data_IF_124097406745
#
_entry.id   IF_124097406745
#
_cell.length_a   1.000
_cell.length_b   1.000
_cell.length_c   1.000
_cell.angle_alpha   90.00
_cell.angle_beta   90.00
_cell.angle_gamma   90.00
#
_symmetry.space_group_name_H-M   'P 1'
#
loop_
_entity.id
_entity.type
_entity.pdbx_description
1 polymer ?
#
# COMPACT_ATOMS: atom_id res chain seq x y z
N UNK A 1 -41.81 13.60 -12.36
CA UNK A 1 -40.75 14.13 -11.96
C UNK A 1 -40.38 13.33 -10.88
N UNK A 2 -40.84 12.10 -10.34
CA UNK A 2 -39.85 11.21 -9.50
C UNK A 2 -39.75 10.14 -10.60
N UNK A 3 -39.93 9.92 -12.15
CA UNK A 3 -39.73 8.50 -12.23
C UNK A 3 -37.94 9.16 -13.58
N UNK A 4 -37.59 10.22 -13.27
CA UNK A 4 -35.85 10.47 -13.73
C UNK A 4 -34.91 10.14 -12.65
N UNK A 5 -35.59 9.70 -11.75
CA UNK A 5 -34.13 9.68 -10.49
C UNK A 5 -33.66 7.74 -10.33
N UNK A 6 -34.51 7.25 -11.29
CA UNK A 6 -34.17 5.33 -11.10
C UNK A 6 -33.24 5.55 -12.47
N UNK A 7 -33.55 5.91 -13.50
CA UNK A 7 -32.45 5.82 -14.32
C UNK A 7 -31.09 6.14 -14.81
N UNK A 8 -30.14 6.50 -13.28
CA UNK A 8 -29.08 6.78 -12.84
C UNK A 8 -28.29 5.86 -11.99
N UNK A 9 -29.29 4.44 -11.71
CA UNK A 9 -28.62 3.55 -11.59
C UNK A 9 -28.16 3.01 -12.47
N UNK A 10 -26.58 2.79 -12.78
CA UNK A 10 -25.89 2.44 -13.84
C UNK A 10 -26.47 0.90 -13.72
N UNK A 11 -26.38 0.03 -14.92
CA UNK A 11 -26.85 -1.70 -14.71
C UNK A 11 -25.20 -1.45 -14.34
N UNK A 12 -25.18 -2.57 -13.59
CA UNK A 12 -23.90 -3.42 -12.68
C UNK A 12 -22.99 -3.93 -14.38
N UNK A 13 -21.95 -3.72 -14.38
CA UNK A 13 -21.26 -4.22 -15.69
C UNK A 13 -21.36 -5.37 -15.44
N UNK A 14 -22.43 -6.30 -16.64
CA UNK A 14 -22.14 -7.77 -17.04
C UNK A 14 -21.03 -8.21 -16.59
N UNK A 15 -19.85 -8.33 -15.70
CA UNK A 15 -18.71 -8.98 -15.38
C UNK A 15 -19.00 -10.44 -16.00
N UNK A 16 -17.50 -11.04 -16.79
CA UNK A 16 -17.27 -12.15 -16.76
C UNK A 16 -17.81 -12.81 -15.43
N UNK A 17 -18.36 -14.08 -15.42
CA UNK A 17 -18.58 -15.22 -14.22
C UNK A 17 -17.27 -15.29 -13.26
N UNK A 18 -17.87 -14.60 -12.00
CA UNK A 18 -16.75 -15.12 -10.51
C UNK A 18 -16.46 -16.22 -10.88
N UNK A 19 -17.02 -17.15 -11.42
CA UNK A 19 -16.38 -18.68 -11.45
C UNK A 19 -15.42 -18.96 -12.53
N UNK A 20 -15.21 -17.94 -13.79
CA UNK A 20 -13.87 -18.11 -14.45
C UNK A 20 -12.78 -17.37 -14.14
N UNK A 21 -13.06 -16.34 -13.16
CA UNK A 21 -11.72 -15.71 -12.69
C UNK A 21 -11.23 -16.47 -11.26
N UNK A 22 -12.29 -17.31 -11.10
CA UNK A 22 -11.53 -17.87 -9.65
C UNK A 22 -10.80 -19.25 -10.00
N UNK A 23 -10.88 -19.87 -11.43
CA UNK A 23 -10.76 -20.52 -11.84
C UNK A 23 -9.11 -20.41 -11.95
N UNK A 24 -8.93 -19.00 -12.84
CA UNK A 24 -7.52 -18.95 -13.71
C UNK A 24 -6.75 -18.18 -12.13
N UNK A 25 -7.25 -17.82 -11.27
CA UNK A 25 -6.79 -16.99 -10.23
C UNK A 25 -6.09 -18.00 -9.34
N UNK A 26 -6.81 -20.08 -9.07
CA UNK A 26 -6.68 -20.83 -8.48
C UNK A 26 -5.27 -21.25 -9.55
N UNK A 27 -5.29 -21.67 -10.83
CA UNK A 27 -4.19 -21.89 -11.73
C UNK A 27 -3.12 -21.33 -11.66
N UNK A 28 -3.02 -19.92 -11.40
CA UNK A 28 -1.87 -18.92 -11.19
C UNK A 28 -1.34 -18.87 -9.87
N UNK A 29 -2.09 -19.12 -8.68
CA UNK A 29 -1.91 -19.31 -7.18
C UNK A 29 -0.94 -20.88 -7.39
N UNK A 30 -1.45 -22.03 -7.65
CA UNK A 30 -0.88 -23.24 -8.26
C UNK A 30 0.27 -23.43 -8.50
N UNK A 31 0.38 -22.51 -9.73
CA UNK A 31 1.51 -22.61 -10.82
C UNK A 31 2.57 -21.79 -9.77
N UNK A 32 2.82 -20.48 -9.22
CA UNK A 32 3.58 -20.19 -8.42
C UNK A 32 3.70 -21.12 -7.12
N UNK A 33 2.90 -21.66 -6.96
CA UNK A 33 3.16 -22.72 -5.65
C UNK A 33 4.01 -24.02 -5.94
N UNK A 34 4.01 -24.09 -7.32
CA UNK A 34 4.65 -25.28 -7.98
C UNK A 34 5.93 -25.17 -7.99
N UNK A 35 5.94 -23.71 -8.80
CA UNK A 35 7.27 -23.37 -9.01
C UNK A 35 8.22 -23.41 -7.83
N UNK A 36 7.47 -22.28 -7.03
CA UNK A 36 8.24 -22.38 -5.27
C UNK A 36 8.78 -23.52 -4.98
N UNK A 37 7.32 -24.78 -4.69
CA UNK A 37 8.05 -26.05 -4.29
C UNK A 37 9.05 -26.78 -4.98
N UNK A 38 8.99 -26.62 -6.56
CA UNK A 38 10.31 -27.22 -6.91
C UNK A 38 11.53 -26.48 -6.78
N UNK A 39 11.87 -25.44 -5.85
CA UNK A 39 12.85 -24.48 -5.74
C UNK A 39 13.54 -23.84 -7.01
N UNK A 40 12.06 -23.89 -8.54
CA UNK A 40 12.76 -23.19 -9.68
C UNK A 40 12.63 -21.06 -9.26
N UNK A 41 13.33 -20.72 -9.80
CA UNK A 41 13.52 -19.36 -9.76
C UNK A 41 12.02 -18.81 -10.55
N UNK A 42 11.91 -17.70 -9.91
CA UNK A 42 10.73 -16.87 -10.01
C UNK A 42 10.18 -16.50 -11.59
N UNK A 43 11.41 -15.66 -12.25
CA UNK A 43 11.51 -15.51 -13.50
C UNK A 43 10.64 -16.50 -14.44
N UNK A 44 9.57 -17.76 -14.86
CA UNK A 44 9.46 -18.18 -15.40
C UNK A 44 7.88 -17.56 -15.35
N UNK A 45 7.27 -17.46 -14.05
CA UNK A 45 6.13 -16.65 -13.32
C UNK A 45 6.02 -15.66 -14.11
N UNK A 46 7.23 -14.52 -13.43
CA UNK A 46 7.31 -13.54 -14.20
C UNK A 46 7.56 -13.04 -15.49
N UNK A 47 8.16 -14.03 -16.48
CA UNK A 47 7.96 -13.57 -17.87
C UNK A 47 6.66 -14.18 -18.43
N UNK A 48 6.16 -15.09 -17.64
CA UNK A 48 4.49 -15.03 -17.92
C UNK A 48 3.39 -14.05 -17.89
N UNK A 49 3.94 -13.13 -16.86
CA UNK A 49 3.01 -12.16 -16.32
C UNK A 49 3.27 -11.24 -17.40
N UNK A 50 4.72 -10.87 -17.70
CA UNK A 50 5.13 -9.28 -18.31
C UNK A 50 5.00 -10.00 -20.08
N UNK A 51 5.69 -10.96 -19.79
CA UNK A 51 5.57 -10.98 -21.56
C UNK A 51 3.86 -11.51 -21.89
N UNK A 52 3.68 -12.44 -21.77
CA UNK A 52 2.67 -13.19 -22.11
C UNK A 52 1.44 -12.64 -21.77
N UNK A 53 1.22 -12.78 -20.92
CA UNK A 53 -0.18 -11.70 -20.50
C UNK A 53 -0.55 -10.37 -21.01
N UNK A 54 -0.13 -9.44 -20.92
CA UNK A 54 0.92 -8.53 -21.25
C UNK A 54 0.46 -8.14 -22.76
N UNK A 55 1.20 -9.00 -23.91
CA UNK A 55 1.32 -9.59 -24.87
C UNK A 55 -0.42 -10.12 -25.36
N UNK A 56 -0.82 -10.94 -25.10
CA UNK A 56 -2.35 -11.27 -24.82
C UNK A 56 -3.26 -10.41 -24.89
N UNK A 57 -3.53 -9.78 -23.90
CA UNK A 57 -4.01 -8.41 -23.77
C UNK A 57 -4.22 -7.97 -24.72
N UNK A 58 -3.27 -7.09 -25.71
CA UNK A 58 -2.58 -6.13 -26.40
C UNK A 58 -3.20 -6.35 -27.82
N UNK A 59 -2.84 -8.02 -28.03
CA UNK A 59 -2.73 -8.80 -29.27
C UNK A 59 -4.31 -8.83 -29.31
N UNK A 60 -4.97 -9.39 -28.34
CA UNK A 60 -6.59 -9.58 -28.45
C UNK A 60 -7.38 -8.10 -28.99
N UNK A 61 -7.13 -7.04 -28.54
CA UNK A 61 -7.86 -5.66 -28.06
C UNK A 61 -7.25 -5.25 -29.96
N UNK A 62 -6.31 -5.31 -30.19
CA UNK A 62 -5.34 -4.88 -31.78
C UNK A 62 -5.46 -5.78 -32.93
N UNK A 63 -5.48 -6.86 -32.50
CA UNK A 63 -5.46 -8.01 -33.68
C UNK A 63 -6.66 -8.40 -33.67
N UNK A 64 -7.48 -8.97 -33.11
CA UNK A 64 -8.33 -9.77 -32.68
C UNK A 64 -9.64 -9.39 -32.89
N UNK A 65 -9.52 -8.28 -32.21
CA UNK A 65 -10.62 -6.94 -32.47
C UNK A 65 -11.78 -6.66 -30.95
N UNK A 66 -11.08 -7.63 -30.17
CA UNK A 66 -11.87 -7.74 -28.77
C UNK A 66 -12.49 -6.15 -27.81
N UNK A 67 -13.81 -6.58 -27.53
CA UNK A 67 -14.47 -5.46 -26.91
C UNK A 67 -13.12 -5.23 -25.15
N UNK A 68 -13.23 -3.85 -25.09
CA UNK A 68 -12.39 -3.96 -23.46
C UNK A 68 -12.86 -5.04 -22.87
N UNK A 69 -14.17 -4.82 -22.48
CA UNK A 69 -15.05 -5.03 -21.41
C UNK A 69 -14.37 -6.89 -20.96
N UNK A 70 -14.09 -7.37 -22.59
CA UNK A 70 -13.81 -8.76 -22.29
C UNK A 70 -12.87 -9.32 -22.36
N UNK A 71 -11.70 -8.19 -21.86
CA UNK A 71 -10.54 -8.02 -20.86
C UNK A 71 -10.65 -8.08 -19.63
N UNK A 72 -11.43 -7.60 -19.14
CA UNK A 72 -11.56 -7.20 -17.65
C UNK A 72 -11.07 -8.52 -17.44
N UNK A 73 -11.35 -9.85 -17.56
CA UNK A 73 -10.97 -11.15 -16.67
C UNK A 73 -9.50 -11.09 -16.74
N UNK A 74 -8.47 -11.00 -17.83
CA UNK A 74 -7.18 -10.70 -18.15
C UNK A 74 -6.51 -9.91 -17.09
N UNK A 75 -7.05 -8.40 -16.78
CA UNK A 75 -6.16 -7.93 -16.47
C UNK A 75 -6.63 -7.99 -15.00
N UNK A 76 -7.45 -8.57 -14.45
CA UNK A 76 -7.37 -9.50 -12.53
C UNK A 76 -6.28 -10.21 -13.08
N UNK A 77 -6.30 -11.19 -13.96
CA UNK A 77 -5.18 -12.54 -13.44
C UNK A 77 -3.39 -11.51 -13.81
N UNK A 78 -3.65 -11.01 -14.53
CA UNK A 78 -1.99 -10.39 -14.50
C UNK A 78 -1.97 -10.03 -13.52
N UNK A 79 -2.93 -8.62 -12.50
CA UNK A 79 -2.94 -7.86 -11.27
C UNK A 79 -2.47 -9.33 -10.12
N UNK A 80 -3.28 -10.43 -10.25
CA UNK A 80 -2.91 -11.30 -9.36
C UNK A 80 -2.02 -12.34 -9.65
N UNK A 81 -1.39 -12.53 -10.79
CA UNK A 81 0.35 -12.91 -10.94
C UNK A 81 1.11 -11.79 -10.10
N UNK A 82 1.10 -11.01 -10.48
CA UNK A 82 1.85 -9.43 -9.80
C UNK A 82 1.85 -9.92 -8.15
N UNK A 83 0.74 -9.92 -7.80
CA UNK A 83 0.45 -10.12 -5.89
C UNK A 83 0.98 -11.05 -6.20
N UNK A 84 1.31 -12.56 -6.51
CA UNK A 84 1.69 -13.60 -5.92
C UNK A 84 2.96 -13.54 -6.13
N UNK A 85 3.94 -12.89 -7.59
CA UNK A 85 5.11 -12.37 -7.77
C UNK A 85 5.87 -11.71 -6.37
N UNK A 86 5.10 -10.48 -5.96
CA UNK A 86 5.41 -9.63 -5.14
C UNK A 86 5.30 -10.60 -3.71
N UNK A 87 4.52 -11.37 -3.57
CA UNK A 87 4.82 -12.11 -1.37
C UNK A 87 5.86 -12.86 -1.79
N UNK A 88 5.90 -13.59 -2.88
CA UNK A 88 6.80 -14.26 -2.92
C UNK A 88 8.83 -14.15 -2.99
N UNK A 89 8.76 -13.01 -3.75
CA UNK A 89 10.29 -12.23 -3.69
C UNK A 89 10.34 -11.32 -2.78
N UNK A 90 11.92 -12.16 -2.15
CA UNK A 90 12.11 -11.03 -0.77
C UNK A 90 12.06 -9.33 -1.54
N UNK A 91 11.84 -8.59 -0.62
CA UNK A 91 11.72 -7.14 -0.58
C UNK A 91 13.09 -6.45 -0.49
N UNK A 92 14.34 -7.34 -0.31
CA UNK A 92 15.00 -6.59 -0.14
C UNK A 92 15.93 -7.07 -0.76
N UNK A 93 15.92 -7.80 -2.28
CA UNK A 93 17.04 -8.48 -3.34
C UNK A 93 16.12 -7.64 -4.62
N UNK A 94 17.33 -7.28 -5.37
CA UNK A 94 17.22 -6.17 -6.75
C UNK A 94 15.55 -7.12 -7.80
N UNK A 95 15.93 -8.59 -7.21
CA UNK A 95 14.28 -9.28 -7.92
C UNK A 95 13.03 -8.61 -7.72
N UNK A 96 12.81 -8.44 -6.29
CA UNK A 96 11.56 -7.31 -6.14
C UNK A 96 10.99 -5.95 -6.60
N UNK A 97 12.37 -5.45 -6.95
CA UNK A 97 12.65 -4.32 -8.01
C UNK A 97 11.93 -4.25 -9.11
N UNK A 98 12.66 -5.62 -9.95
CA UNK A 98 12.33 -5.82 -11.17
C UNK A 98 10.98 -6.09 -11.82
N UNK A 99 10.14 -6.45 -10.94
CA UNK A 99 9.04 -6.80 -10.62
C UNK A 99 7.82 -5.48 -10.43
N UNK A 100 8.25 -4.72 -9.93
CA UNK A 100 7.87 -3.32 -9.73
C UNK A 100 8.38 -2.70 -11.10
N UNK A 101 9.05 -2.49 -11.65
CA UNK A 101 10.01 -1.78 -12.86
C UNK A 101 9.00 -2.07 -13.90
N UNK A 102 8.59 -3.91 -14.34
CA UNK A 102 7.80 -4.35 -14.68
C UNK A 102 6.23 -3.73 -15.43
N UNK A 103 5.73 -3.60 -13.96
CA UNK A 103 4.27 -2.51 -14.28
C UNK A 103 4.70 -1.57 -14.64
N UNK A 104 5.80 -0.41 -14.14
CA UNK A 104 6.46 0.75 -15.03
C UNK A 104 6.64 0.52 -16.20
N UNK A 105 7.11 -0.53 -17.04
CA UNK A 105 7.24 -0.40 -18.57
C UNK A 105 5.93 -1.12 -19.38
N UNK A 106 4.91 -1.17 -18.39
CA UNK A 106 3.90 -1.86 -18.82
C UNK A 106 2.71 -0.07 -19.05
N UNK A 107 3.07 0.57 -18.05
CA UNK A 107 3.07 2.32 -17.83
C UNK A 107 3.49 2.51 -19.09
N UNK A 108 2.68 3.50 -19.52
CA UNK A 108 2.56 3.84 -21.27
C UNK A 108 2.62 3.28 -22.50
N UNK A 109 2.21 2.75 -22.33
CA UNK A 109 1.99 1.35 -23.83
C UNK A 109 0.36 2.18 -24.65
N UNK A 110 -0.14 2.51 -24.90
CA UNK A 110 -1.59 3.38 -25.16
C UNK A 110 -1.94 2.41 -26.30
N UNK A 111 -2.65 1.33 -26.10
CA UNK A 111 -3.65 0.54 -26.60
C UNK A 111 -4.37 1.68 -27.76
N UNK A 112 -4.17 0.87 -29.41
CA UNK A 112 -4.74 2.01 -30.18
C UNK A 112 -5.09 1.18 -31.47
N UNK A 113 -6.04 1.22 -32.06
CA UNK A 113 -6.09 0.29 -32.94
C UNK A 113 -7.58 1.16 -34.50
N UNK A 114 -7.27 0.98 -35.35
CA UNK A 114 -7.91 1.43 -36.60
C UNK A 114 -9.63 1.25 -36.26
N UNK A 115 -10.48 2.03 -36.82
CA UNK A 115 -11.81 1.63 -37.14
C UNK A 115 -12.58 1.00 -38.01
N UNK A 116 -13.12 0.13 -38.06
CA UNK A 116 -13.37 -0.91 -39.26
C UNK A 116 -13.98 0.49 -40.23
N UNK A 117 -13.41 0.69 -41.63
CA UNK A 117 -14.87 1.14 -42.25
C UNK A 117 -14.88 2.85 -41.86
N UNK A 118 -14.05 3.68 -41.06
CA UNK A 118 -14.09 4.99 -41.01
C UNK A 118 -12.79 5.60 -40.86
N UNK A 119 -12.57 6.98 -41.09
CA UNK A 119 -11.18 7.54 -40.46
C UNK A 119 -11.54 7.85 -39.02
N UNK A 120 -10.51 6.60 -38.19
CA UNK A 120 -10.22 6.92 -36.79
C UNK A 120 -9.30 5.87 -36.02
N UNK A 121 -9.15 6.68 -34.99
CA UNK A 121 -8.59 5.01 -34.01
C UNK A 121 -9.41 4.75 -33.00
N UNK A 122 -9.50 4.19 -32.57
CA UNK A 122 -10.06 3.29 -31.49
C UNK A 122 -8.96 3.08 -30.44
N UNK A 123 -9.27 4.21 -29.30
CA UNK A 123 -8.50 3.85 -28.09
C UNK A 123 -9.08 2.88 -26.69
N UNK A 124 -8.10 1.78 -26.12
CA UNK A 124 -8.99 1.01 -25.51
C UNK A 124 -8.67 1.73 -24.09
N UNK A 125 -10.34 1.82 -23.76
CA UNK A 125 -10.85 2.44 -22.64
C UNK A 125 -11.78 1.48 -21.87
N UNK A 126 -11.18 1.72 -20.47
CA UNK A 126 -11.94 0.95 -19.17
C UNK A 126 -13.15 2.03 -18.61
N UNK A 127 -13.64 1.87 -17.78
CA UNK A 127 -14.69 2.52 -16.61
C UNK A 127 -13.57 3.56 -15.68
N UNK A 128 -12.44 2.82 -15.62
CA UNK A 128 -11.29 3.10 -15.09
C UNK A 128 -9.92 3.99 -15.26
N UNK A 129 -9.85 4.06 -16.93
CA UNK A 129 -9.23 4.56 -17.71
C UNK A 129 -8.62 4.04 -19.13
N UNK A 130 -7.17 4.89 -19.36
CA UNK A 130 -6.93 4.19 -20.70
C UNK A 130 -6.02 3.50 -20.21
N UNK A 131 -6.33 2.06 -21.24
CA UNK A 131 -5.17 0.99 -21.09
C UNK A 131 -4.08 0.73 -20.92
N UNK A 132 -3.39 0.45 -20.22
CA UNK A 132 -1.63 0.23 -20.35
C UNK A 132 -1.14 1.83 -19.46
N UNK A 133 -2.16 3.11 -19.90
CA UNK A 133 -1.38 4.06 -19.22
C UNK A 133 -2.21 4.66 -17.63
N UNK A 134 -3.24 4.33 -17.57
CA UNK A 134 -4.03 4.19 -16.31
C UNK A 134 -3.84 3.41 -15.32
N UNK A 135 -3.28 2.49 -15.90
CA UNK A 135 -3.42 0.57 -15.44
C UNK A 135 -4.71 0.61 -14.97
N UNK A 136 -5.62 0.25 -15.36
CA UNK A 136 -7.26 -0.19 -14.57
C UNK A 136 -7.16 -1.70 -13.85
N UNK A 137 -7.96 -1.23 -12.94
CA UNK A 137 -8.17 -2.12 -11.83
C UNK A 137 -6.72 -2.40 -11.14
N UNK A 138 -5.46 -2.18 -11.05
CA UNK A 138 -4.32 -2.21 -10.60
C UNK A 138 -4.12 -2.01 -9.25
N UNK A 139 -4.87 -0.85 -8.89
CA UNK A 139 -5.15 -0.13 -7.31
C UNK A 139 -6.08 -0.79 -6.41
N UNK A 140 -7.36 -1.07 -7.45
CA UNK A 140 -8.74 -1.72 -6.80
C UNK A 140 -7.96 -3.35 -6.53
N UNK A 141 -7.40 -4.13 -7.58
CA UNK A 141 -7.06 -5.79 -6.91
C UNK A 141 -5.51 -5.62 -5.76
N UNK A 142 -5.32 -4.48 -5.75
CA UNK A 142 -4.05 -4.48 -5.21
C UNK A 142 -4.13 -4.23 -3.40
N UNK A 143 -5.42 -3.45 -3.65
CA UNK A 143 -6.16 -3.14 -2.32
C UNK A 143 -6.75 -3.59 -1.67
N UNK A 144 -8.01 -4.59 -2.62
CA UNK A 144 -8.52 -5.55 -2.22
C UNK A 144 -7.56 -7.04 -1.30
N UNK A 145 -6.56 -7.26 -2.58
CA UNK A 145 -5.66 -8.12 -2.01
C UNK A 145 -4.72 -8.21 -0.71
N UNK A 146 -4.52 -6.80 -0.67
CA UNK A 146 -4.40 -6.46 0.56
C UNK A 146 -4.98 -6.39 1.86
N UNK A 147 -6.42 -6.08 1.73
CA UNK A 147 -7.76 -6.19 2.61
C UNK A 147 -7.72 -7.57 3.00
N UNK A 148 -7.68 -8.34 2.24
CA UNK A 148 -8.60 -9.74 1.98
C UNK A 148 -7.39 -10.92 2.48
N UNK A 149 -6.20 -10.27 2.53
CA UNK A 149 -5.11 -11.81 2.60
C UNK A 149 -3.97 -11.51 3.56
N UNK A 150 -3.71 -9.90 4.10
CA UNK A 150 -2.64 -9.31 4.93
C UNK A 150 -2.69 -10.27 6.27
N UNK A 151 -3.69 -10.55 6.66
CA UNK A 151 -3.55 -10.88 7.86
C UNK A 151 -3.64 -12.62 7.79
N UNK A 152 -3.73 -13.00 6.63
CA UNK A 152 -3.38 -14.80 6.17
C UNK A 152 -1.95 -15.14 5.90
N UNK A 153 -1.13 -14.05 5.08
CA UNK A 153 0.01 -13.84 5.12
C UNK A 153 1.00 -14.57 6.36
N UNK A 154 1.93 -14.99 6.18
CA UNK A 154 3.06 -14.93 6.87
C UNK A 154 3.60 -13.96 7.32
N UNK A 155 4.88 -13.72 7.81
CA UNK A 155 4.96 -12.09 8.20
C UNK A 155 6.12 -11.69 6.64
N UNK A 156 6.84 -13.00 6.42
CA UNK A 156 7.72 -12.90 5.76
C UNK A 156 6.87 -12.43 4.31
N UNK A 157 5.62 -12.85 4.00
CA UNK A 157 5.01 -12.43 2.98
C UNK A 157 4.48 -11.36 2.42
N UNK A 158 3.58 -11.26 4.23
CA UNK A 158 3.51 -9.85 4.14
C UNK A 158 4.36 -8.32 4.06
N UNK A 159 5.36 -8.64 4.67
CA UNK A 159 6.13 -7.58 4.64
C UNK A 159 6.88 -7.32 3.03
N UNK A 160 6.77 -8.03 2.35
CA UNK A 160 7.40 -8.62 0.73
C UNK A 160 6.27 -7.56 -0.06
N UNK A 161 5.07 -8.30 0.15
CA UNK A 161 3.73 -7.40 -0.59
C UNK A 161 3.78 -6.03 -0.32
N UNK A 162 3.84 -5.66 0.83
CA UNK A 162 3.71 -4.13 1.66
C UNK A 162 4.57 -3.47 1.11
N UNK A 163 5.93 -3.98 0.71
CA UNK A 163 7.44 -3.26 0.12
C UNK A 163 6.66 -2.84 -1.48
N UNK A 164 6.64 -4.02 -1.69
CA UNK A 164 6.20 -3.95 -3.56
C UNK A 164 4.62 -2.83 -3.07
N UNK A 165 3.79 -2.52 -2.60
CA UNK A 165 2.87 -1.47 -2.92
C UNK A 165 3.56 -0.33 -2.63
N UNK A 166 4.16 -0.09 -1.54
CA UNK A 166 5.11 0.68 -1.42
C UNK A 166 6.10 1.93 -2.54
N UNK A 167 6.51 0.92 -2.87
CA UNK A 167 7.27 1.06 -4.18
C UNK A 167 7.05 1.02 -5.16
N UNK A 168 5.37 0.16 -5.71
CA UNK A 168 4.60 1.09 -6.31
C UNK A 168 4.12 2.50 -6.27
N UNK A 169 4.16 2.86 -4.55
CA UNK A 169 3.24 4.17 -4.81
C UNK A 169 4.43 5.13 -4.24
N UNK A 170 5.51 4.78 -4.76
CA UNK A 170 6.71 5.88 -4.70
C UNK A 170 6.79 6.52 -5.84
N UNK A 171 6.45 5.57 -6.94
CA UNK A 171 6.27 5.85 -8.67
C UNK A 171 5.52 6.62 -9.04
N UNK A 172 4.53 7.43 -7.81
CA UNK A 172 3.00 8.06 -8.45
C UNK A 172 2.39 7.10 -9.51
N UNK A 173 2.48 5.49 -9.84
CA UNK A 173 2.16 4.74 -10.54
C UNK A 173 0.78 5.27 -10.31
N UNK A 174 -0.46 5.40 -11.45
CA UNK A 174 -1.93 5.50 -11.05
C UNK A 174 -2.58 6.50 -10.32
N UNK A 175 -1.80 7.78 -10.43
CA UNK A 175 -1.88 9.28 -9.74
C UNK A 175 -2.18 8.87 -8.16
N UNK A 176 -1.11 8.11 -7.59
CA UNK A 176 -0.99 8.28 -5.88
C UNK A 176 -2.53 7.56 -5.83
N UNK A 177 -3.05 7.01 -5.61
CA UNK A 177 -4.42 6.01 -5.75
C UNK A 177 -3.26 4.64 -5.29
N UNK A 178 -2.17 4.80 -5.38
CA UNK A 178 -1.83 3.31 -4.69
C UNK A 178 -1.74 3.38 -3.18
N UNK A 179 -1.27 4.67 -2.69
CA UNK A 179 -1.34 5.19 -1.61
C UNK A 179 -2.32 4.84 -0.48
N UNK A 180 -3.21 4.98 -0.79
CA UNK A 180 -4.79 4.26 0.31
C UNK A 180 -4.37 3.33 0.34
N UNK A 181 -3.86 2.02 0.58
CA UNK A 181 -3.35 0.48 1.20
C UNK A 181 -2.67 1.09 2.38
N UNK A 182 -1.74 1.90 2.25
CA UNK A 182 -1.27 2.73 3.35
C UNK A 182 -2.21 3.19 4.59
N UNK A 183 -3.38 3.40 4.17
CA UNK A 183 -4.23 4.22 4.89
C UNK A 183 -5.12 2.97 6.05
N UNK A 184 -4.99 1.81 4.99
CA UNK A 184 -5.86 0.43 5.57
C UNK A 184 -4.64 -0.03 6.35
N UNK A 185 -3.46 -0.05 6.02
CA UNK A 185 -2.50 -0.51 6.86
C UNK A 185 -1.73 -0.03 8.51
N UNK A 186 -2.20 1.47 8.09
CA UNK A 186 -1.53 2.41 9.61
C UNK A 186 -2.67 2.82 10.18
N UNK A 187 -4.25 3.05 9.45
CA UNK A 187 -5.22 2.70 10.47
C UNK A 187 -4.91 1.11 11.09
N UNK A 188 -5.10 -0.20 10.61
CA UNK A 188 -4.92 -1.32 11.45
C UNK A 188 -3.90 -1.55 12.51
N UNK A 189 -2.46 -0.74 12.15
CA UNK A 189 -1.14 -0.74 13.22
C UNK A 189 -1.32 0.18 13.97
N UNK A 190 -1.51 1.62 13.71
CA UNK A 190 -1.23 2.82 14.58
C UNK A 190 -2.81 3.11 15.32
N UNK A 191 -4.15 2.77 14.52
CA UNK A 191 -5.07 3.77 15.24
C UNK A 191 -6.34 3.06 15.66
N UNK A 192 -5.98 1.06 15.99
CA UNK A 192 -6.38 0.95 16.56
C UNK A 192 -6.04 0.00 17.45
N UNK A 193 -6.71 -0.25 18.53
CA UNK A 193 -5.83 -0.72 19.77
C UNK A 193 -5.69 -2.54 19.33
N UNK A 194 -4.08 -2.33 19.56
CA UNK A 194 -2.94 -3.58 19.26
C UNK A 194 -2.23 -3.44 20.21
N UNK A 195 -1.69 -5.42 20.38
CA UNK A 195 -0.78 -5.69 22.05
C UNK A 195 0.44 -5.58 21.03
N UNK A 196 1.90 -5.28 21.89
CA UNK A 196 3.15 -5.45 21.11
C UNK A 196 3.39 -6.80 20.73
N UNK A 197 3.29 -7.83 21.99
CA UNK A 197 3.35 -9.24 21.38
C UNK A 197 2.67 -10.46 22.30
N UNK A 198 1.54 -10.96 21.26
CA UNK A 198 1.18 -11.82 22.13
C UNK A 198 1.86 -13.74 22.28
N UNK A 199 2.76 -13.34 21.88
CA UNK A 199 3.56 -14.60 21.97
C UNK A 199 3.32 -16.20 21.46
N UNK A 200 4.19 -16.25 20.65
CA UNK A 200 4.28 -17.39 19.80
C UNK A 200 2.98 -17.85 19.05
N UNK A 201 2.48 -16.90 18.20
CA UNK A 201 1.49 -17.48 17.18
C UNK A 201 2.45 -17.60 16.21
N UNK A 202 2.26 -18.78 15.38
CA UNK A 202 2.86 -19.35 14.11
C UNK A 202 2.86 -17.87 13.29
N UNK A 203 3.96 -17.63 12.86
CA UNK A 203 4.47 -17.36 11.86
C UNK A 203 3.74 -17.91 10.45
N UNK A 204 3.20 -19.34 10.32
CA UNK A 204 3.33 -19.45 9.01
C UNK A 204 1.63 -19.28 8.44
N UNK A 205 1.28 -19.16 7.30
CA UNK A 205 0.09 -18.71 6.65
C UNK A 205 -1.56 -19.29 7.50
N UNK A 206 -2.22 -18.90 7.51
CA UNK A 206 -3.55 -18.76 8.51
C UNK A 206 -4.74 -18.43 7.25
N UNK A 207 -5.30 -19.39 6.44
CA UNK A 207 -6.80 -18.94 6.20
C UNK A 207 -7.75 -18.11 6.86
N UNK A 208 -7.44 -18.55 7.79
CA UNK A 208 -8.65 -17.96 9.14
C UNK A 208 -8.40 -16.93 9.82
N UNK A 209 -7.22 -16.47 9.67
CA UNK A 209 -6.45 -15.49 10.67
C UNK A 209 -7.06 -14.04 9.96
N UNK A 210 -7.63 -13.33 10.98
CA UNK A 210 -8.61 -12.15 11.18
C UNK A 210 -7.23 -11.14 11.08
N UNK A 211 -7.45 -9.31 10.24
CA UNK A 211 -6.58 -8.80 10.95
C UNK A 211 -6.28 -7.83 12.23
N UNK A 212 -7.55 -8.22 12.89
CA UNK A 212 -7.68 -7.91 14.14
C UNK A 212 -6.31 -8.80 15.30
N UNK A 213 -6.33 -10.29 15.14
CA UNK A 213 -5.44 -10.72 15.63
C UNK A 213 -4.07 -11.01 15.39
N UNK A 214 -3.55 -9.87 14.47
CA UNK A 214 -2.04 -9.48 14.67
C UNK A 214 -1.70 -8.47 15.13
N UNK A 215 -0.41 -8.82 16.12
CA UNK A 215 -0.05 -7.39 17.30
C UNK A 215 1.07 -7.08 16.10
N UNK A 216 1.65 -5.96 16.83
CA UNK A 216 2.72 -4.76 16.31
C UNK A 216 3.93 -5.17 16.04
N UNK A 217 4.56 -6.18 16.63
CA UNK A 217 5.48 -7.22 15.82
C UNK A 217 5.09 -7.89 14.43
N UNK A 218 3.92 -8.04 14.26
CA UNK A 218 3.25 -8.47 12.47
C UNK A 218 3.02 -7.30 11.85
N UNK A 219 2.96 -6.18 11.79
CA UNK A 219 2.60 -5.50 11.48
C UNK A 219 3.44 -3.72 11.02
N UNK A 220 4.43 -3.98 12.19
CA UNK A 220 4.81 -2.65 12.07
C UNK A 220 6.18 -2.29 11.28
N UNK A 221 6.84 -3.44 10.65
CA UNK A 221 8.11 -3.54 9.91
C UNK A 221 6.97 -3.34 8.54
N UNK A 222 5.93 -4.07 8.08
CA UNK A 222 5.04 -3.23 6.98
C UNK A 222 5.13 -1.56 6.89
N UNK A 223 4.85 -1.15 8.44
CA UNK A 223 4.84 0.71 8.16
C UNK A 223 5.99 0.92 8.36
N UNK A 224 6.51 0.50 8.73
CA UNK A 224 8.23 0.89 8.60
C UNK A 224 9.01 0.85 6.84
N UNK A 225 8.73 -0.15 6.27
CA UNK A 225 8.64 -0.16 4.94
C UNK A 225 8.05 0.92 3.97
N UNK A 226 6.94 0.81 4.32
CA UNK A 226 5.78 1.96 3.70
C UNK A 226 6.91 3.50 3.74
N UNK A 227 6.89 4.12 4.91
CA UNK A 227 7.66 5.24 5.42
C UNK A 227 8.90 4.73 4.55
N UNK A 228 9.81 4.31 4.74
CA UNK A 228 11.07 4.17 4.28
C UNK A 228 10.92 4.35 2.63
N UNK A 229 9.71 3.35 1.87
CA UNK A 229 9.79 3.54 0.27
C UNK A 229 9.15 5.05 -0.26
N UNK A 230 8.01 4.81 0.37
CA UNK A 230 6.95 6.45 0.48
C UNK A 230 6.63 6.61 0.77
N UNK A 231 7.47 7.24 1.98
CA UNK A 231 7.62 8.61 2.73
C UNK A 231 7.20 9.53 2.44
N UNK A 232 8.38 10.10 1.48
CA UNK A 232 7.68 11.60 0.40
C UNK A 232 6.63 12.14 0.26
N UNK A 233 6.12 10.76 -0.82
CA UNK A 233 4.90 10.76 -1.36
C UNK A 233 3.61 10.68 -0.12
N UNK A 234 3.72 9.97 0.78
CA UNK A 234 2.83 9.81 1.59
C UNK A 234 2.52 11.74 2.60
N UNK A 235 3.92 11.93 2.35
CA UNK A 235 4.12 13.52 2.67
C UNK A 235 3.55 14.65 2.40
N UNK A 236 3.92 14.25 0.80
CA UNK A 236 2.93 15.25 -0.12
C UNK A 236 1.75 15.20 -0.02
N UNK A 237 1.15 14.01 -0.01
CA UNK A 237 -0.70 13.98 0.02
C UNK A 237 -0.99 14.10 1.49
N UNK A 238 -0.22 14.33 2.75
CA UNK A 238 -0.74 14.73 3.70
C UNK A 238 -0.64 16.14 3.69
N UNK A 239 0.52 16.95 3.19
CA UNK A 239 0.27 18.29 2.68
C UNK A 239 -0.97 18.95 2.39
N UNK A 240 -1.61 18.31 1.23
CA UNK A 240 -2.25 18.52 0.54
C UNK A 240 -3.70 18.21 0.94
N UNK A 241 -3.69 17.47 2.09
CA UNK A 241 -5.07 16.92 2.86
C UNK A 241 -5.62 15.93 2.16
N UNK A 242 -5.31 14.79 1.41
CA UNK A 242 -5.88 14.19 0.28
C UNK A 242 -7.01 13.35 1.09
N UNK A 243 -7.53 13.29 0.15
CA UNK A 243 -9.01 12.31 0.32
C UNK A 243 -9.51 11.68 -0.51
N UNK A 244 -8.86 11.49 -1.98
CA UNK A 244 -9.22 10.76 -3.18
C UNK A 244 -9.05 9.02 -3.16
N UNK A 245 -9.86 8.56 -2.26
CA UNK A 245 -10.39 7.01 -1.92
C UNK A 245 -11.38 7.28 -1.60
N UNK A 246 -12.41 5.76 -1.49
CA UNK A 246 -13.28 5.45 -1.14
C UNK A 246 -13.80 5.87 0.66
N UNK A 247 -14.25 5.75 1.10
CA UNK A 247 -14.77 6.41 2.59
C UNK A 247 -14.17 5.11 3.38
N UNK A 248 -14.70 4.24 3.04
CA UNK A 248 -14.05 2.66 4.14
C UNK A 248 -12.54 2.69 4.45
N UNK A 249 -12.16 3.13 3.15
CA UNK A 249 -10.62 3.30 2.79
C UNK A 249 -10.18 4.32 3.35
N UNK A 250 -10.25 5.83 3.32
CA UNK A 250 -9.87 6.83 3.91
C UNK A 250 -10.32 7.25 5.46
N UNK A 251 -11.46 6.31 6.28
CA UNK A 251 -11.78 6.72 7.45
C UNK A 251 -10.67 6.22 8.16
N UNK A 252 -10.50 7.16 9.40
CA UNK A 252 -9.76 6.76 10.84
C UNK A 252 -10.13 5.89 11.61
N UNK A 253 -9.10 5.02 12.19
CA UNK A 253 -9.25 4.14 13.20
C UNK A 253 -9.99 5.01 14.56
N UNK A 254 -10.51 3.75 15.33
CA UNK A 254 -11.05 4.52 16.59
C UNK A 254 -10.22 5.06 17.53
N UNK A 255 -9.12 4.73 17.82
CA UNK A 255 -8.26 5.58 18.44
C UNK A 255 -7.85 6.94 17.87
N UNK A 256 -7.64 7.19 16.61
CA UNK A 256 -7.51 8.33 15.90
C UNK A 256 -8.73 9.43 16.08
N UNK A 257 -9.41 8.55 15.54
CA UNK A 257 -11.21 9.50 15.60
C UNK A 257 -11.33 10.23 16.84
N UNK A 258 -11.25 9.37 18.20
CA UNK A 258 -11.28 9.93 19.72
C UNK A 258 -10.41 10.81 20.35
N UNK A 259 -8.74 10.96 19.46
CA UNK A 259 -8.60 11.91 19.39
C UNK A 259 -8.36 13.43 19.50
N UNK A 260 -7.65 14.34 19.98
CA UNK A 260 -7.63 16.00 19.70
C UNK A 260 -7.28 16.48 18.05
N UNK A 261 -6.47 15.32 17.68
CA UNK A 261 -6.16 14.86 15.59
C UNK A 261 -7.26 14.85 15.30
N UNK A 262 -7.92 13.85 15.54
CA UNK A 262 -8.58 12.95 14.65
C UNK A 262 -10.38 13.75 15.00
N UNK A 263 -10.33 14.38 15.73
CA UNK A 263 -11.21 15.49 15.86
C UNK A 263 -11.26 16.91 14.54
N UNK A 264 -10.06 17.17 14.33
CA UNK A 264 -10.25 18.29 13.60
C UNK A 264 -10.53 17.53 11.66
N UNK A 265 -9.53 16.09 11.49
CA UNK A 265 -9.82 15.79 10.51
C UNK A 265 -9.52 13.85 10.20
N UNK A 266 -10.59 13.41 10.49
CA UNK A 266 -10.79 11.77 10.81
C UNK A 266 -10.82 11.45 9.27
N UNK A 267 -10.29 11.52 8.34
CA UNK A 267 -10.38 11.34 6.80
C UNK A 267 -9.17 11.26 5.82
N UNK A 268 -8.37 10.37 5.33
CA UNK A 268 -7.91 10.74 4.28
C UNK A 268 -6.30 10.90 4.75
N UNK A 269 -5.10 11.19 3.69
CA UNK A 269 -3.67 11.94 4.56
C UNK A 269 -4.07 13.52 4.93
N UNK A 270 -3.67 13.94 5.97
CA UNK A 270 -3.57 15.40 6.68
C UNK A 270 -2.93 15.37 7.66
N UNK A 271 -2.40 16.72 7.51
CA UNK A 271 -1.09 16.46 8.52
C UNK A 271 -1.39 16.35 9.71
N UNK A 272 -2.42 16.43 10.60
CA UNK A 272 -2.92 15.86 11.52
C UNK A 272 -2.73 14.45 11.76
N UNK A 273 -3.18 13.74 10.90
CA UNK A 273 -3.03 12.43 10.97
C UNK A 273 -1.76 11.87 11.03
N UNK A 274 -0.68 12.26 10.22
CA UNK A 274 0.88 11.88 10.30
C UNK A 274 1.12 13.13 11.68
N UNK A 275 0.85 13.77 12.31
CA UNK A 275 1.44 13.64 13.72
C UNK A 275 0.66 12.64 14.51
N UNK A 276 -0.61 12.23 14.85
CA UNK A 276 -0.85 11.21 15.34
C UNK A 276 -0.07 9.98 14.82
N UNK A 277 0.16 9.75 14.06
CA UNK A 277 1.06 8.67 13.46
C UNK A 277 2.36 8.50 14.36
N UNK A 278 3.18 9.97 14.19
CA UNK A 278 4.16 9.90 15.00
C UNK A 278 4.09 9.81 16.72
N UNK A 279 3.16 10.45 16.68
CA UNK A 279 2.68 10.34 18.68
C UNK A 279 2.10 8.81 18.82
N UNK A 280 1.61 7.99 18.39
CA UNK A 280 1.93 6.22 18.21
C UNK A 280 3.14 5.56 18.16
N UNK A 281 4.12 6.25 17.11
CA UNK A 281 5.29 5.38 17.04
C UNK A 281 6.13 5.67 17.88
N UNK A 282 6.19 7.04 18.81
CA UNK A 282 6.83 6.74 20.31
C UNK A 282 6.44 6.57 21.18
N UNK A 283 4.47 5.96 21.33
CA UNK A 283 4.18 5.22 22.51
C UNK A 283 4.78 3.63 22.30
N UNK A 284 4.34 3.65 20.73
CA UNK A 284 4.85 1.72 20.63
C UNK A 284 6.22 2.18 21.24
N UNK A 285 7.21 2.78 20.32
CA UNK A 285 8.79 2.57 20.75
C UNK A 285 9.03 2.53 22.59
N UNK A 286 8.64 3.56 23.34
CA UNK A 286 8.91 3.51 24.58
C UNK A 286 7.97 2.14 25.46
N UNK A 287 6.87 1.84 24.71
CA UNK A 287 6.51 0.65 25.29
C UNK A 287 7.55 -0.78 25.05
N UNK A 288 7.68 -0.29 23.92
CA UNK A 288 9.12 -1.32 23.33
C UNK A 288 9.76 -2.23 23.83
N UNK A 289 10.26 -1.10 24.18
CA UNK A 289 11.88 -0.29 25.46
C UNK A 289 11.82 -0.96 26.58
N UNK A 290 10.25 -0.66 27.00
CA UNK A 290 9.90 -0.92 28.75
C UNK A 290 9.72 -3.21 28.66
N UNK A 291 9.38 -3.75 27.41
CA UNK A 291 9.00 -4.69 26.78
C UNK A 291 10.38 -5.60 26.49
N UNK A 292 11.37 -4.86 26.36
CA UNK A 292 12.52 -5.23 26.03
C UNK A 292 12.37 -6.19 24.72
N UNK A 293 11.78 -5.89 23.89
CA UNK A 293 11.63 -6.21 22.56
C UNK A 293 12.36 -5.27 21.34
N UNK A 294 13.84 -5.28 21.65
CA UNK A 294 14.70 -4.46 20.56
C UNK A 294 14.51 -4.02 19.24
N UNK A 295 13.57 -5.35 18.32
CA UNK A 295 13.43 -5.13 17.32
C UNK A 295 12.45 -4.20 17.04
N UNK A 296 11.38 -3.93 17.58
CA UNK A 296 9.79 -3.27 17.83
C UNK A 296 10.56 -2.33 17.67
N UNK A 297 11.19 -2.14 18.70
CA UNK A 297 11.72 -0.73 19.23
C UNK A 297 12.71 -0.23 18.02
N UNK A 298 13.77 -0.47 17.26
CA UNK A 298 14.57 -0.09 15.96
C UNK A 298 13.34 0.28 15.53
N UNK A 299 12.25 -0.66 14.87
CA UNK A 299 11.43 -0.67 13.56
C UNK A 299 10.48 0.97 13.93
N UNK A 300 10.48 1.15 15.19
CA UNK A 300 9.21 2.42 15.32
C UNK A 300 10.81 3.80 15.00
N UNK A 301 11.90 3.49 15.93
CA UNK A 301 12.50 4.51 15.94
C UNK A 301 13.02 4.74 14.36
N UNK A 302 13.37 3.37 13.33
CA UNK A 302 13.68 3.90 12.01
C UNK A 302 12.54 4.71 11.45
N UNK A 303 11.32 4.49 11.89
CA UNK A 303 10.42 4.92 11.07
C UNK A 303 10.34 6.17 11.92
N UNK A 304 9.98 6.76 13.19
CA UNK A 304 10.30 8.37 13.60
C UNK A 304 11.28 8.54 12.34
N UNK A 305 12.61 8.57 12.57
CA UNK A 305 13.52 9.39 11.18
C UNK A 305 13.70 9.90 10.37
N UNK A 306 12.70 8.65 9.59
CA UNK A 306 12.47 8.82 8.42
C UNK A 306 11.08 9.57 8.10
N UNK A 307 10.01 9.76 9.46
CA UNK A 307 8.60 10.46 9.08
C UNK A 307 9.25 12.03 9.96
N UNK A 308 9.95 12.06 10.15
CA UNK A 308 10.21 13.42 10.89
C UNK A 308 11.38 13.89 9.50
N UNK A 309 12.64 12.87 9.06
CA UNK A 309 12.96 13.70 7.83
C UNK A 309 12.93 14.04 6.97
N UNK A 310 11.70 13.36 6.42
CA UNK A 310 10.84 13.83 5.56
C UNK A 310 9.96 15.34 6.01
N UNK A 311 9.55 15.24 7.12
CA UNK A 311 9.04 16.48 7.37
C UNK A 311 9.74 17.92 7.20
N UNK A 312 10.80 17.32 7.67
CA UNK A 312 11.67 19.00 7.61
C UNK A 312 11.88 18.62 6.82
N UNK A 313 12.68 17.91 5.86
CA UNK A 313 13.44 18.55 4.68
C UNK A 313 12.26 19.13 3.75
N UNK A 314 11.27 18.64 3.60
CA UNK A 314 10.10 19.45 2.88
C UNK A 314 9.35 20.41 3.11
N UNK A 315 9.66 21.10 4.60
CA UNK A 315 9.13 22.38 5.11
C UNK A 315 7.58 22.13 5.30
N UNK A 316 7.43 20.41 5.71
CA UNK A 316 6.39 19.94 5.46
C UNK A 316 4.55 21.35 6.42
N UNK A 317 3.59 21.09 6.00
CA UNK A 317 2.25 21.49 6.54
C UNK A 317 1.96 20.90 7.42
N UNK A 318 2.83 19.78 7.84
CA UNK A 318 2.75 19.52 9.45
C UNK A 318 3.29 20.03 10.17
N UNK A 319 4.26 20.72 10.03
CA UNK A 319 5.31 21.98 11.11
C UNK A 319 4.37 23.10 11.27
N UNK A 320 3.79 24.12 9.77
CA UNK A 320 3.00 25.16 10.25
C UNK A 320 1.59 24.47 10.79
N UNK A 321 0.95 23.34 10.60
CA UNK A 321 0.04 22.69 11.19
C UNK A 321 0.33 22.60 13.00
N UNK A 322 0.97 22.41 13.44
CA UNK A 322 1.41 22.26 14.76
C UNK A 322 1.78 23.07 15.19
N UNK A 323 2.71 24.42 14.40
CA UNK A 323 2.94 25.91 15.49
C UNK A 323 1.47 26.52 15.39
N UNK A 324 0.49 26.29 14.24
CA UNK A 324 -0.68 26.75 14.34
C UNK A 324 -1.89 25.97 15.17
N UNK A 325 -1.47 25.10 15.89
CA UNK A 325 -2.06 23.92 16.64
C UNK A 325 -2.80 24.86 18.26
N UNK A 326 -3.74 24.40 18.85
CA UNK A 326 -4.06 24.35 19.96
C UNK A 326 -3.42 24.00 20.94
N UNK A 327 -2.98 24.73 22.68
CA UNK A 327 -2.53 24.23 23.72
C UNK A 327 -2.59 22.57 23.87
N UNK A 328 -3.94 22.25 23.68
CA UNK A 328 -3.69 21.04 23.58
C UNK A 328 -2.75 19.74 23.48
N UNK A 329 -1.87 20.06 21.96
CA UNK A 329 -1.42 19.37 20.67
C UNK A 329 -0.16 19.94 21.08
N UNK A 330 0.25 21.21 22.19
CA UNK A 330 1.74 21.62 22.07
C UNK A 330 1.84 21.07 23.34
N UNK A 331 1.03 20.52 24.46
CA UNK A 331 1.31 20.06 25.70
C UNK A 331 1.85 18.56 25.54
N UNK A 332 1.39 17.58 24.30
CA UNK A 332 1.47 16.64 23.97
C UNK A 332 3.07 16.10 23.88
N UNK A 333 4.00 15.43 24.97
CA UNK A 333 5.26 15.34 25.23
C UNK A 333 5.67 14.40 23.70
N UNK A 334 4.75 13.82 22.69
CA UNK A 334 5.46 12.66 21.93
C UNK A 334 5.54 13.51 20.54
N UNK A 335 4.36 14.77 20.57
CA UNK A 335 4.67 16.04 19.75
C UNK A 335 5.52 17.11 19.85
N UNK A 336 6.09 16.98 20.94
CA UNK A 336 7.63 17.89 21.45
C UNK A 336 8.23 17.90 20.22
N UNK A 337 8.64 16.80 19.81
CA UNK A 337 9.89 16.83 18.25
C UNK A 337 9.33 17.40 17.21
N UNK A 338 8.20 18.10 17.59
CA UNK A 338 7.77 19.02 16.24
C UNK A 338 8.48 20.33 16.51
N UNK A 339 9.04 20.66 18.10
CA UNK A 339 9.45 22.28 18.18
C UNK A 339 10.81 22.31 17.92
N UNK A 340 11.43 21.55 17.56
CA UNK A 340 12.82 21.49 17.23
C UNK A 340 13.04 20.32 16.41
N UNK A 341 12.37 20.13 15.45
CA UNK A 341 12.91 18.74 14.85
C UNK A 341 13.94 18.32 13.91
N UNK A 342 14.78 18.96 13.67
CA UNK A 342 16.22 19.03 13.94
C UNK A 342 16.87 18.55 14.93
N UNK A 343 16.56 19.06 16.08
CA UNK A 343 17.54 18.47 17.25
C UNK A 343 16.89 16.90 17.60
N UNK A 344 15.65 16.94 17.93
CA UNK A 344 15.21 15.68 17.47
C UNK A 344 15.40 15.00 16.71
N UNK A 345 16.13 15.00 15.38
CA UNK A 345 16.59 13.78 14.24
C UNK A 345 17.61 13.40 15.10
N UNK A 346 18.82 14.47 15.45
CA UNK A 346 19.91 14.46 16.02
C UNK A 346 19.94 13.28 17.09
N UNK A 347 19.34 13.77 17.90
CA UNK A 347 18.94 12.45 19.29
C UNK A 347 18.43 11.43 19.21
N UNK A 348 17.32 11.17 18.01
CA UNK A 348 17.22 9.77 17.55
C UNK A 348 18.23 9.33 16.76
N UNK A 349 19.17 9.91 15.80
CA UNK A 349 20.37 9.16 15.40
C UNK A 349 21.39 8.69 16.75
N UNK A 350 21.58 9.70 17.73
CA UNK A 350 22.56 9.74 18.53
C UNK A 350 22.46 8.41 19.13
N UNK A 351 21.03 8.00 19.69
CA UNK A 351 20.52 6.95 20.27
C UNK A 351 20.82 5.42 19.53
N UNK A 352 20.69 5.56 18.25
CA UNK A 352 21.44 4.78 17.65
C UNK A 352 22.82 3.73 17.48
N UNK A 353 23.51 5.04 17.52
CA UNK A 353 24.77 5.01 17.64
C UNK A 353 25.62 4.43 19.07
N UNK A 354 25.33 4.78 20.24
CA UNK A 354 25.23 4.21 21.56
C UNK A 354 25.21 2.83 21.74
N UNK A 355 23.56 2.58 21.35
CA UNK A 355 23.35 1.39 21.68
C UNK A 355 24.32 0.24 20.66
N UNK A 356 25.10 0.43 19.70
CA UNK A 356 25.72 -0.32 18.62
C UNK A 356 27.24 -0.45 19.37
N UNK A 357 27.06 0.70 20.09
CA UNK A 357 28.86 0.59 20.64
C UNK A 357 28.82 -0.25 22.37
N UNK A 358 27.86 -0.34 22.37
CA UNK A 358 27.57 -1.22 23.91
C UNK A 358 27.48 -3.06 23.59
N UNK A 359 27.21 -3.49 22.07
CA UNK A 359 27.20 -4.46 21.57
C UNK A 359 28.40 -4.96 21.05
N UNK A 360 29.63 -4.62 20.74
CA UNK A 360 31.00 -5.04 20.47
C UNK A 360 31.99 -5.25 22.22
#
# INVERSE_FOLDING_TARGET
>A
MKDLREALLDPSPKGISEHTLSETAAQNEESVRQSIARGEDLEEPRGAAFHNRTWVISDRFCNVGDGVDSLEGHLHDLWHMYYQLARHTSHETPEHDRVVLDILKIQGRTLTRPVPGLFGVNIARTVEGTLWNDLPFLVTDMTKFWVDNAAKLSSAHRINFASFLAKLAATHVSKDKMCQTALVLFRSALEEPRELNTGQASDQEDRSRDMRELDLVRLLPCVSVWIKEAGYNLMQLSDVSWNGCPSATGDGGSMFVDSELGKRCPYGFTPWRWMYWLKRLYEIRDEAKEAKEERLEEYATDTLESMLGAAVERNSEVLRAYKSAGKEVHEDKYLSCLIDPAQSLEELAMGRMNDAADTE
#
